data_IF_949908281410
#
_entry.id   IF_949908281410
#
_cell.length_a   1.000
_cell.length_b   1.000
_cell.length_c   1.000
_cell.angle_alpha   90.00
_cell.angle_beta   90.00
_cell.angle_gamma   90.00
#
_symmetry.space_group_name_H-M   'P 1'
#
loop_
_entity.id
_entity.type
_entity.pdbx_description
1 polymer ?
#
# COMPACT_ATOMS: atom_id res chain seq x y z
N UNK A 1 -22.58 -23.40 54.40
CA UNK A 1 -21.12 -23.47 53.37
C UNK A 1 -21.76 -23.67 51.83
N UNK A 2 -22.73 -23.25 51.29
CA UNK A 2 -23.11 -22.70 50.26
C UNK A 2 -22.52 -21.72 50.28
N UNK A 3 -22.01 -20.50 51.20
CA UNK A 3 -21.63 -19.16 50.54
C UNK A 3 -19.84 -18.84 50.75
N UNK A 4 -19.18 -20.30 51.09
CA UNK A 4 -18.00 -20.20 50.97
C UNK A 4 -17.56 -20.67 49.77
N UNK A 5 -18.05 -21.71 49.37
CA UNK A 5 -18.16 -21.83 47.96
C UNK A 5 -18.12 -21.09 46.76
N UNK A 6 -19.39 -20.38 46.90
CA UNK A 6 -19.34 -18.87 46.14
C UNK A 6 -18.19 -17.78 46.26
N UNK A 7 -17.69 -17.78 46.86
CA UNK A 7 -16.80 -16.47 47.18
C UNK A 7 -15.52 -17.45 46.54
N UNK A 8 -14.72 -18.38 46.79
CA UNK A 8 -13.96 -18.93 46.37
C UNK A 8 -13.82 -18.81 44.58
N UNK A 9 -15.68 -18.97 44.14
CA UNK A 9 -15.36 -19.54 42.46
C UNK A 9 -15.32 -17.78 42.30
N UNK A 10 -15.73 -16.60 43.20
CA UNK A 10 -15.71 -15.79 42.39
C UNK A 10 -14.66 -15.05 42.70
N UNK A 11 -13.65 -15.06 43.39
CA UNK A 11 -12.15 -14.92 43.87
C UNK A 11 -11.51 -15.82 42.62
N UNK A 12 -11.46 -17.00 42.60
CA UNK A 12 -10.91 -17.60 41.51
C UNK A 12 -11.57 -16.64 39.84
N UNK A 13 -12.78 -16.71 39.42
CA UNK A 13 -12.77 -16.03 38.12
C UNK A 13 -13.00 -14.21 38.02
N UNK A 14 -12.57 -13.69 38.99
CA UNK A 14 -11.70 -12.32 39.29
C UNK A 14 -10.07 -12.48 39.18
N UNK A 15 -9.41 -13.69 39.78
CA UNK A 15 -8.29 -13.66 39.51
C UNK A 15 -7.42 -14.22 38.39
N UNK A 16 -8.37 -14.64 37.64
CA UNK A 16 -8.10 -14.84 36.57
C UNK A 16 -8.20 -13.91 34.83
N UNK A 17 -9.48 -13.14 35.67
CA UNK A 17 -9.39 -11.94 34.90
C UNK A 17 -8.91 -10.90 35.07
N UNK A 18 -7.74 -10.69 36.22
CA UNK A 18 -6.97 -9.86 36.31
C UNK A 18 -5.53 -10.42 36.62
N UNK A 19 -5.70 -11.51 35.54
CA UNK A 19 -4.11 -12.14 34.94
C UNK A 19 -3.43 -11.13 33.93
N UNK A 20 -2.60 -10.50 34.33
CA UNK A 20 -1.83 -9.07 33.43
C UNK A 20 -1.41 -10.43 32.20
N UNK A 21 -1.53 -9.97 30.92
CA UNK A 21 -1.01 -10.89 30.06
C UNK A 21 0.81 -10.74 30.18
N UNK A 22 1.38 -11.99 30.01
CA UNK A 22 3.28 -11.75 30.50
C UNK A 22 3.69 -10.70 29.05
N UNK A 23 4.31 -9.75 30.04
CA UNK A 23 5.05 -8.56 28.91
C UNK A 23 5.93 -9.46 27.76
N UNK A 24 4.96 -8.76 26.32
CA UNK A 24 5.41 -9.29 25.48
C UNK A 24 6.83 -9.14 24.92
N UNK A 25 7.19 -10.35 24.25
CA UNK A 25 9.15 -10.59 24.34
C UNK A 25 9.65 -9.18 23.43
N UNK A 26 11.10 -9.09 24.33
CA UNK A 26 11.58 -7.48 23.89
C UNK A 26 11.43 -7.61 22.26
N UNK A 27 11.63 -8.51 21.51
CA UNK A 27 11.62 -8.74 20.31
C UNK A 27 10.35 -8.15 19.22
N UNK A 28 9.40 -8.25 20.14
CA UNK A 28 8.14 -7.76 19.69
C UNK A 28 7.73 -6.09 19.11
N UNK A 29 8.67 -5.08 20.70
CA UNK A 29 8.85 -3.82 20.30
C UNK A 29 8.37 -3.58 19.59
N UNK A 30 10.23 -4.04 18.76
CA UNK A 30 10.93 -3.65 17.81
C UNK A 30 9.70 -3.01 16.26
N UNK A 31 9.36 -4.09 16.22
CA UNK A 31 8.24 -4.53 14.82
C UNK A 31 7.14 -3.66 15.28
N UNK A 32 6.61 -3.21 16.45
CA UNK A 32 5.17 -2.48 16.31
C UNK A 32 5.97 -1.41 16.49
N UNK A 33 6.74 -0.36 16.70
CA UNK A 33 7.69 0.72 16.14
C UNK A 33 7.89 1.12 15.00
N UNK A 34 7.95 -0.14 14.02
CA UNK A 34 8.18 0.22 12.91
C UNK A 34 6.54 0.66 11.78
N UNK A 35 5.69 0.42 12.78
CA UNK A 35 4.83 0.57 12.03
C UNK A 35 4.38 2.46 12.89
N UNK A 36 4.37 2.14 13.70
CA UNK A 36 4.14 3.72 14.44
C UNK A 36 4.82 4.98 13.93
N UNK A 37 6.30 4.31 13.33
CA UNK A 37 6.99 5.58 12.89
C UNK A 37 6.68 5.75 11.45
N UNK A 38 5.87 5.86 10.45
CA UNK A 38 5.58 5.72 8.80
C UNK A 38 5.14 7.50 8.96
N UNK A 39 6.06 7.89 8.51
CA UNK A 39 5.81 9.55 8.27
C UNK A 39 5.80 9.82 6.55
N UNK A 40 6.37 9.17 5.57
CA UNK A 40 6.32 9.39 4.39
C UNK A 40 6.21 8.09 3.55
N UNK A 41 5.10 8.16 2.57
CA UNK A 41 4.13 6.57 2.19
C UNK A 41 4.57 7.27 0.57
N UNK A 42 4.69 6.05 -0.25
CA UNK A 42 4.97 6.61 -1.72
C UNK A 42 4.06 5.26 -2.61
N UNK A 43 3.03 5.95 -3.61
CA UNK A 43 2.32 5.51 -4.11
C UNK A 43 2.58 5.59 -5.74
N UNK A 44 3.67 4.52 -5.90
CA UNK A 44 3.96 4.96 -7.55
C UNK A 44 2.20 4.53 -8.53
N UNK A 45 2.17 5.02 -9.55
CA UNK A 45 1.41 4.40 -10.06
C UNK A 45 1.49 4.06 -11.96
N UNK A 46 1.65 2.70 -11.77
CA UNK A 46 1.71 2.09 -12.89
C UNK A 46 0.72 1.63 -13.95
N UNK A 47 -0.64 1.56 -13.38
CA UNK A 47 -1.90 1.08 -14.23
C UNK A 47 -2.86 2.30 -13.48
N UNK A 48 -3.26 2.46 -14.32
CA UNK A 48 -4.18 3.33 -13.54
C UNK A 48 -5.57 2.42 -12.83
N UNK A 49 -6.17 1.16 -12.96
CA UNK A 49 -7.12 0.33 -12.31
C UNK A 49 -6.41 0.07 -11.08
N UNK A 50 -5.38 -0.39 -10.83
CA UNK A 50 -4.53 -1.07 -9.67
C UNK A 50 -4.15 -0.13 -9.04
N UNK A 51 -3.22 0.70 -9.50
CA UNK A 51 -2.93 2.03 -8.93
C UNK A 51 -3.89 2.62 -7.95
N UNK A 52 -5.24 3.23 -8.67
CA UNK A 52 -6.25 3.52 -7.54
C UNK A 52 -6.55 2.74 -6.50
N UNK A 53 -6.29 1.57 -6.57
CA UNK A 53 -6.53 0.73 -5.28
C UNK A 53 -5.55 1.10 -4.53
N UNK A 54 -4.44 1.17 -4.68
CA UNK A 54 -3.40 1.04 -3.77
C UNK A 54 -3.35 2.64 -2.99
N UNK A 55 -3.41 3.72 -3.85
CA UNK A 55 -4.14 4.85 -2.72
C UNK A 55 -5.18 4.76 -1.97
N UNK A 56 -6.16 4.11 -2.22
CA UNK A 56 -7.00 3.79 -1.53
C UNK A 56 -6.61 3.05 -0.07
N UNK A 57 -5.70 2.11 -0.27
CA UNK A 57 -5.32 1.01 0.59
C UNK A 57 -4.32 1.58 1.37
N UNK A 58 -3.27 2.70 0.93
CA UNK A 58 -2.30 3.59 1.33
C UNK A 58 -2.89 4.99 2.21
N UNK A 59 -4.00 5.53 1.86
CA UNK A 59 -4.87 6.36 2.53
C UNK A 59 -5.35 5.61 4.07
N UNK A 60 -5.99 4.18 3.81
CA UNK A 60 -6.33 3.37 4.80
C UNK A 60 -5.00 3.42 5.76
N UNK A 61 -3.83 2.97 5.97
CA UNK A 61 -2.78 2.62 6.59
C UNK A 61 -2.59 3.81 6.95
N UNK A 62 -2.63 5.17 6.09
CA UNK A 62 -1.92 6.29 6.94
C UNK A 62 -3.17 6.62 7.61
N UNK A 63 -4.45 6.31 7.78
CA UNK A 63 -5.09 7.20 9.16
C UNK A 63 -4.87 6.75 10.25
N UNK A 64 -4.85 8.21 11.05
CA UNK A 64 -4.09 7.79 12.38
C UNK A 64 -2.69 8.47 12.98
N UNK A 65 -1.25 8.09 11.01
CA UNK A 65 -0.43 8.37 11.40
C UNK A 65 0.11 9.89 10.50
N UNK A 66 -0.49 10.45 9.94
CA UNK A 66 -0.70 11.84 9.38
C UNK A 66 1.06 11.76 8.33
N UNK A 67 1.02 11.08 8.22
CA UNK A 67 2.44 10.62 7.10
C UNK A 67 2.06 11.30 5.78
N UNK A 68 3.23 12.03 5.34
CA UNK A 68 2.88 12.86 3.53
C UNK A 68 2.64 11.53 2.85
N UNK A 69 1.65 12.04 1.92
CA UNK A 69 1.43 10.68 0.76
C UNK A 69 2.55 11.62 -1.00
N UNK A 70 3.36 10.59 -0.90
CA UNK A 70 3.87 11.23 -2.73
C UNK A 70 3.19 10.15 -3.31
N UNK A 71 2.33 10.55 -4.27
CA UNK A 71 1.97 10.05 -5.56
C UNK A 71 2.40 10.02 -6.81
N UNK A 72 3.39 9.30 -7.39
CA UNK A 72 4.35 9.26 -8.63
C UNK A 72 3.70 7.84 -9.53
N UNK A 73 3.28 9.11 -10.71
CA UNK A 73 3.13 8.37 -12.25
C UNK A 73 4.81 8.36 -12.88
N UNK A 74 5.40 6.78 -13.28
CA UNK A 74 6.53 6.90 -13.41
C UNK A 74 6.24 6.71 -15.26
N UNK A 75 6.81 7.12 -15.99
CA UNK A 75 6.83 6.85 -17.64
C UNK A 75 7.85 6.18 -17.80
N UNK A 76 7.58 4.50 -18.03
CA UNK A 76 8.96 3.81 -19.21
C UNK A 76 9.01 4.66 -20.01
N UNK A 77 10.08 4.41 -20.68
CA UNK A 77 10.56 4.96 -22.67
C UNK A 77 11.52 4.08 -22.66
N UNK A 78 11.26 3.36 -24.28
CA UNK A 78 11.73 2.20 -24.41
C UNK A 78 13.60 2.78 -24.55
N UNK A 79 14.19 2.25 -24.66
CA UNK A 79 15.61 2.43 -25.16
C UNK A 79 16.11 2.98 -26.28
N UNK A 80 15.30 2.79 -27.01
CA UNK A 80 15.47 3.99 -28.63
C UNK A 80 15.07 4.98 -28.16
N UNK A 81 13.92 5.65 -27.59
CA UNK A 81 13.79 6.61 -27.36
C UNK A 81 14.38 7.56 -26.37
N UNK A 82 14.57 8.88 -27.17
CA UNK A 82 15.06 10.04 -25.79
C UNK A 82 14.39 10.45 -24.62
N UNK A 83 15.24 10.62 -24.03
CA UNK A 83 14.10 10.45 -21.96
C UNK A 83 14.09 11.83 -22.61
N UNK A 84 12.48 12.25 -22.75
CA UNK A 84 11.87 13.57 -22.72
C UNK A 84 10.55 13.18 -21.95
N UNK A 85 10.54 14.49 -21.23
CA UNK A 85 9.34 14.13 -20.34
C UNK A 85 7.97 14.55 -21.55
N UNK A 86 6.93 13.71 -21.13
CA UNK A 86 6.20 13.90 -22.25
C UNK A 86 5.12 15.23 -21.85
N UNK A 87 5.10 15.76 -22.94
CA UNK A 87 4.12 17.21 -22.92
C UNK A 87 2.92 16.39 -22.59
N UNK A 88 2.37 17.58 -21.20
CA UNK A 88 0.89 17.35 -20.79
C UNK A 88 0.37 15.73 -21.59
N UNK A 89 0.61 14.53 -21.26
CA UNK A 89 -0.12 13.39 -21.42
C UNK A 89 -1.37 13.67 -20.92
N UNK A 90 -2.50 13.93 -21.60
CA UNK A 90 -3.85 13.87 -20.68
C UNK A 90 -4.30 12.51 -19.67
N UNK A 91 -3.91 11.40 -20.71
CA UNK A 91 -3.96 10.37 -19.57
C UNK A 91 -2.96 10.31 -18.30
N UNK A 92 -2.00 10.41 -18.32
CA UNK A 92 -1.15 11.09 -17.15
C UNK A 92 -1.96 11.68 -16.29
N UNK A 93 -2.10 13.11 -16.87
CA UNK A 93 -3.17 13.96 -15.85
C UNK A 93 -4.13 13.17 -15.10
N UNK A 94 -4.79 12.45 -15.53
CA UNK A 94 -6.17 12.12 -15.03
C UNK A 94 -5.78 10.72 -14.16
N UNK A 95 -4.84 10.06 -14.25
CA UNK A 95 -4.34 9.73 -13.35
C UNK A 95 -4.38 9.84 -12.37
N UNK A 96 -3.18 11.10 -12.36
CA UNK A 96 -2.83 11.94 -10.78
C UNK A 96 -3.62 12.37 -10.34
N UNK A 97 -5.15 13.10 -11.52
CA UNK A 97 -6.11 13.67 -10.69
C UNK A 97 -7.03 12.81 -10.09
N UNK A 98 -7.76 11.70 -10.24
CA UNK A 98 -7.79 10.67 -9.75
C UNK A 98 -7.28 10.15 -8.69
N UNK A 99 -6.10 10.15 -8.41
CA UNK A 99 -5.32 9.67 -7.43
C UNK A 99 -5.21 10.51 -6.15
N UNK A 100 -4.94 11.64 -6.59
CA UNK A 100 -5.23 12.44 -5.48
C UNK A 100 -6.88 12.74 -4.96
N UNK A 101 -7.61 12.76 -5.85
CA UNK A 101 -9.18 13.07 -5.49
C UNK A 101 -9.37 11.55 -4.82
N UNK A 102 -8.43 10.20 -4.54
CA UNK A 102 -9.21 9.49 -3.23
C UNK A 102 -8.38 9.51 -2.29
N UNK A 103 -7.35 10.23 -2.32
CA UNK A 103 -6.61 10.37 -1.51
C UNK A 103 -7.12 11.53 -0.34
N UNK A 104 -7.91 12.82 -1.28
CA UNK A 104 -8.42 13.89 -0.69
C UNK A 104 -9.53 13.28 0.06
N UNK A 105 -10.31 12.17 -0.14
CA UNK A 105 -11.48 11.32 0.52
C UNK A 105 -11.21 11.26 1.61
N UNK A 106 -9.60 10.64 2.45
CA UNK A 106 -9.51 9.98 3.47
C UNK A 106 -8.63 11.53 4.33
N UNK A 107 -9.00 12.73 3.71
CA UNK A 107 -8.48 14.22 4.47
C UNK A 107 -6.70 14.06 4.20
N UNK A 108 -6.30 13.86 3.03
CA UNK A 108 -5.15 13.32 3.08
C UNK A 108 -4.68 14.86 1.70
N UNK A 109 -3.93 15.06 1.61
CA UNK A 109 -3.67 15.91 0.72
C UNK A 109 -2.02 15.58 0.14
N UNK A 110 -2.09 14.97 -0.97
CA UNK A 110 -1.03 14.08 -1.55
C UNK A 110 0.01 14.98 -2.30
N UNK A 111 1.35 14.86 -2.49
CA UNK A 111 1.94 15.65 -3.37
C UNK A 111 2.08 14.44 -4.80
N UNK A 112 1.77 15.32 -5.86
CA UNK A 112 1.76 14.55 -6.93
C UNK A 112 3.04 14.52 -8.00
N UNK A 113 3.58 13.32 -8.81
CA UNK A 113 4.76 14.10 -9.33
C UNK A 113 4.81 13.35 -10.90
N UNK A 114 5.51 13.93 -12.14
CA UNK A 114 5.56 12.60 -12.71
C UNK A 114 7.03 12.69 -13.14
N UNK A 115 7.53 11.46 -13.20
CA UNK A 115 9.11 10.95 -13.52
C UNK A 115 9.34 10.17 -14.88
N UNK A 116 10.20 10.14 -15.58
CA UNK A 116 10.71 9.87 -16.73
C UNK A 116 11.68 8.74 -16.36
N UNK A 117 11.38 7.51 -17.00
CA UNK A 117 12.58 6.14 -16.76
C UNK A 117 12.76 5.08 -17.42
N UNK A 118 13.94 4.63 -17.97
CA UNK A 118 13.92 3.28 -18.68
C UNK A 118 13.30 2.07 -18.02
N UNK A 119 13.43 1.85 -16.66
CA UNK A 119 12.82 0.95 -15.95
C UNK A 119 12.05 2.16 -14.62
N UNK A 120 10.76 1.65 -14.47
CA UNK A 120 10.24 1.92 -13.97
C UNK A 120 10.74 1.12 -12.30
N UNK A 121 10.87 -0.08 -12.31
CA UNK A 121 11.58 -0.12 -10.51
C UNK A 121 12.33 0.37 -9.77
N UNK A 122 13.52 0.64 -11.25
CA UNK A 122 14.80 1.54 -10.51
C UNK A 122 14.44 2.58 -9.77
N UNK A 123 13.45 3.32 -11.07
CA UNK A 123 13.17 4.89 -10.94
C UNK A 123 12.53 4.81 -9.00
N UNK A 124 11.56 3.86 -9.02
CA UNK A 124 10.18 4.08 -7.89
C UNK A 124 11.26 3.47 -6.41
N UNK A 125 12.64 2.69 -6.56
CA UNK A 125 13.67 2.51 -5.57
C UNK A 125 14.56 3.73 -5.11
N UNK A 126 15.12 4.54 -6.14
CA UNK A 126 15.60 5.68 -6.31
C UNK A 126 14.16 6.51 -5.59
N UNK A 127 13.55 6.90 -5.79
CA UNK A 127 12.76 8.09 -5.27
C UNK A 127 12.27 7.46 -3.75
N UNK A 128 12.53 6.77 -3.68
CA UNK A 128 12.22 6.04 -2.42
C UNK A 128 13.55 6.22 -1.39
N UNK A 129 14.72 6.35 -1.89
CA UNK A 129 15.97 7.23 -1.12
C UNK A 129 15.79 8.37 -1.12
N UNK A 130 15.69 8.78 -2.22
CA UNK A 130 15.85 10.47 -2.46
C UNK A 130 14.89 11.11 -1.11
N UNK A 131 14.13 10.61 -1.34
CA UNK A 131 12.53 10.84 -0.65
C UNK A 131 12.49 10.34 0.87
N UNK A 132 13.51 9.62 1.25
CA UNK A 132 13.37 8.87 2.58
C UNK A 132 12.28 8.50 3.15
N UNK A 133 11.71 7.60 1.99
CA UNK A 133 10.47 7.08 2.02
C UNK A 133 10.52 5.66 3.06
N UNK A 134 9.31 5.83 4.39
CA UNK A 134 9.37 4.52 5.20
C UNK A 134 8.32 3.56 4.64
N UNK A 135 7.67 4.04 3.40
CA UNK A 135 6.50 2.40 2.92
C UNK A 135 6.13 2.88 1.38
N UNK A 136 6.15 2.07 1.02
CA UNK A 136 5.83 1.74 -0.56
C UNK A 136 4.82 1.12 -0.44
N UNK A 137 3.41 1.80 -1.04
CA UNK A 137 2.49 0.90 -1.75
C UNK A 137 1.96 0.62 -3.09
N UNK A 138 2.37 -0.68 -3.94
CA UNK A 138 2.40 -0.87 -4.97
C UNK A 138 0.70 -1.63 -4.95
N UNK A 139 0.10 -1.25 -6.07
CA UNK A 139 -1.38 -1.75 -6.74
C UNK A 139 -0.54 -2.82 -8.29
N UNK A 140 -1.10 -4.13 -8.11
CA UNK A 140 -0.64 -4.79 -9.10
C UNK A 140 -1.83 -5.50 -9.57
N UNK A 141 -1.63 -5.72 -10.67
CA UNK A 141 -3.18 -6.44 -11.58
C UNK A 141 -2.32 -8.12 -11.30
N UNK A 142 -3.34 -8.86 -11.66
CA UNK A 142 -3.09 -10.44 -11.48
C UNK A 142 -2.92 -10.60 -13.51
N UNK A 143 -1.32 -10.90 -13.52
CA UNK A 143 -0.58 -11.15 -14.35
C UNK A 143 -1.51 -12.71 -15.21
N UNK A 144 -1.85 -12.46 -16.82
CA UNK A 144 -2.28 -13.91 -17.15
C UNK A 144 -1.71 -14.77 -18.01
N UNK A 145 0.05 -14.89 -18.11
CA UNK A 145 0.81 -15.05 -18.98
C UNK A 145 1.15 -16.10 -17.80
N UNK A 146 1.81 -17.16 -18.07
CA UNK A 146 1.76 -18.57 -17.52
C UNK A 146 3.27 -18.61 -16.65
N UNK A 147 4.38 -17.66 -17.66
CA UNK A 147 5.58 -17.53 -17.56
C UNK A 147 5.78 -16.45 -16.45
N UNK A 148 5.11 -15.71 -16.43
CA UNK A 148 5.21 -13.90 -15.80
C UNK A 148 5.23 -14.30 -14.33
N UNK A 149 6.27 -13.63 -13.59
CA UNK A 149 6.62 -13.16 -12.14
C UNK A 149 4.56 -13.01 -11.77
N UNK A 150 4.43 -14.10 -10.75
CA UNK A 150 3.13 -13.07 -10.26
C UNK A 150 2.96 -11.98 -10.26
N UNK A 151 3.47 -11.34 -9.32
CA UNK A 151 3.80 -9.63 -8.97
C UNK A 151 4.34 -9.24 -10.31
N UNK A 152 4.34 -9.48 -11.08
CA UNK A 152 5.51 -8.44 -12.59
C UNK A 152 6.21 -8.01 -12.48
N UNK A 153 7.45 -7.79 -13.34
CA UNK A 153 8.55 -7.29 -12.90
C UNK A 153 8.89 -6.37 -12.61
N UNK A 154 8.17 -5.26 -12.65
CA UNK A 154 8.17 -3.92 -11.73
C UNK A 154 7.88 -4.32 -10.00
N UNK A 155 7.33 -4.69 -9.69
CA UNK A 155 6.84 -4.68 -8.31
C UNK A 155 7.77 -5.85 -7.79
N UNK A 156 8.35 -7.14 -8.67
CA UNK A 156 9.44 -7.73 -7.73
C UNK A 156 10.55 -7.07 -8.11
N UNK A 157 11.24 -6.23 -8.39
CA UNK A 157 12.65 -5.52 -8.22
C UNK A 157 12.14 -4.50 -7.14
N UNK A 158 10.93 -3.63 -6.93
CA UNK A 158 11.05 -2.94 -6.33
C UNK A 158 10.73 -3.52 -4.43
N UNK A 159 10.06 -4.98 -4.43
CA UNK A 159 9.93 -5.46 -3.19
C UNK A 159 11.60 -6.29 -2.72
N UNK A 160 12.56 -6.72 -4.21
CA UNK A 160 13.84 -6.81 -3.49
C UNK A 160 14.72 -6.21 -3.59
N UNK A 161 14.68 -4.54 -3.55
CA UNK A 161 15.83 -3.68 -3.44
C UNK A 161 14.76 -2.12 -3.12
N UNK A 162 14.06 -2.53 -2.65
CA UNK A 162 13.14 -1.09 -1.71
C UNK A 162 14.48 -0.70 -0.39
N UNK A 163 14.33 0.17 0.19
CA UNK A 163 15.13 0.81 1.36
C UNK A 163 14.24 0.89 2.26
N UNK A 164 13.48 0.69 2.07
CA UNK A 164 11.55 0.93 3.01
C UNK A 164 10.72 -0.46 3.08
N UNK A 165 9.84 -0.25 3.99
CA UNK A 165 8.81 -1.40 3.78
C UNK A 165 8.13 -1.46 2.75
N UNK A 166 7.48 -2.56 2.33
CA UNK A 166 6.80 -3.08 0.82
C UNK A 166 5.65 -3.52 1.17
N UNK A 167 3.95 -2.65 0.97
CA UNK A 167 3.02 -3.62 0.46
C UNK A 167 2.71 -3.30 -0.66
N UNK A 168 2.22 -4.80 -1.24
CA UNK A 168 1.87 -4.91 -2.88
C UNK A 168 -0.02 -5.43 -2.25
N UNK A 169 -0.81 -4.48 -2.74
CA UNK A 169 -2.28 -5.21 -2.93
C UNK A 169 -2.16 -5.62 -4.89
N UNK A 170 -2.72 -6.86 -4.71
CA UNK A 170 -2.73 -7.81 -5.43
C UNK A 170 -4.05 -7.56 -6.35
N UNK A 171 -5.11 -6.84 -7.02
CA UNK A 171 -6.81 -7.02 -7.36
C UNK A 171 -6.31 -8.66 -7.65
N UNK A 172 -7.18 -8.98 -7.65
CA UNK A 172 -7.65 -10.67 -8.21
C UNK A 172 -8.67 -9.95 -9.73
N UNK A 173 -8.45 -10.80 -10.57
CA UNK A 173 -9.21 -10.63 -12.08
C UNK A 173 -11.07 -11.13 -11.19
N UNK A 174 -11.63 -10.18 -10.60
CA UNK A 174 -13.02 -10.98 -10.50
C UNK A 174 -14.03 -10.74 -12.18
N UNK A 175 -13.80 -12.23 -12.48
CA UNK A 175 -14.89 -12.56 -13.35
C UNK A 175 -16.17 -11.69 -13.03
N UNK A 176 -16.11 -11.02 -13.99
CA UNK A 176 -17.72 -10.51 -14.13
C UNK A 176 -18.60 -11.36 -14.46
N UNK A 177 -19.37 -12.10 -13.70
CA UNK A 177 -20.49 -13.00 -14.34
C UNK A 177 -21.49 -11.68 -14.69
N UNK A 178 -21.55 -11.68 -16.25
CA UNK A 178 -22.87 -11.09 -16.62
C UNK A 178 -23.76 -11.61 -16.42
N UNK A 179 -24.79 -10.84 -15.82
CA UNK A 179 -26.06 -10.92 -15.16
C UNK A 179 -26.68 -10.73 -16.36
N UNK A 180 -27.53 -12.04 -17.30
CA UNK A 180 -27.76 -11.16 -18.67
C UNK A 180 -29.65 -10.77 -17.63
N UNK A 181 -29.51 -9.26 -18.48
CA UNK A 181 -30.61 -8.65 -18.28
C UNK A 181 -31.35 -8.87 -19.20
N UNK A 182 -32.18 -9.62 -19.00
CA UNK A 182 -33.98 -10.23 -19.71
C UNK A 182 -34.66 -9.07 -19.31
N UNK A 183 -34.37 -8.29 -20.84
CA UNK A 183 -35.21 -7.09 -21.17
C UNK A 183 -36.92 -8.08 -21.40
N UNK A 184 -37.67 -7.71 -20.27
CA UNK A 184 -38.96 -8.01 -20.23
C UNK A 184 -39.95 -6.57 -21.08
#
# INVERSE_FOLDING_TARGET
MLAVGFSAALAGTLGWMLRVPPPAPRGATSTVRSVESIRKVLVPILDLGASVRAVELAARLNQGHKAEMLIVYVHEIPLQAPLVMPEKDPKIQRALDAAAFIATQHAIVPRTRVNVARQAGHRIVEIAREEGVDLIVLGIREQSRPNESPLGRVAEFVVRNAPSEVVVDRVPRRKVALIPVELT
#
